data_IF_626602677793
#
_entry.id   IF_626602677793
#
_cell.length_a   1.000
_cell.length_b   1.000
_cell.length_c   1.000
_cell.angle_alpha   90.00
_cell.angle_beta   90.00
_cell.angle_gamma   90.00
#
_symmetry.space_group_name_H-M   'P 1'
#
loop_
_entity.id
_entity.type
_entity.pdbx_description
1 polymer ?
#
# COMPACT_ATOMS: atom_id res chain seq x y z
N UNK A 1 -17.18 19.44 8.55
CA UNK A 1 -17.46 18.77 9.39
C UNK A 1 -16.14 17.62 9.15
N UNK A 2 -14.89 17.59 9.34
CA UNK A 2 -13.80 16.74 9.30
C UNK A 2 -14.01 15.37 9.49
N UNK A 3 -13.70 14.44 8.59
CA UNK A 3 -13.34 13.32 8.80
C UNK A 3 -12.41 12.52 9.67
N UNK A 4 -12.78 12.26 11.16
CA UNK A 4 -11.81 12.21 12.01
C UNK A 4 -10.80 10.88 12.38
N UNK A 5 -11.29 10.18 10.71
CA UNK A 5 -10.43 8.88 10.59
C UNK A 5 -9.21 9.21 9.75
N UNK A 6 -8.29 8.07 9.96
CA UNK A 6 -7.29 8.08 9.42
C UNK A 6 -7.18 6.91 8.29
N UNK A 7 -7.28 7.28 7.02
CA UNK A 7 -7.97 6.70 5.62
C UNK A 7 -6.61 5.96 5.40
N UNK A 8 -6.39 4.81 4.02
CA UNK A 8 -5.42 4.04 2.98
C UNK A 8 -5.63 5.12 1.70
N UNK A 9 -4.63 5.31 1.12
CA UNK A 9 -4.79 5.87 -0.16
C UNK A 9 -5.09 4.85 -0.94
N UNK A 10 -5.93 4.80 -1.89
CA UNK A 10 -6.68 3.70 -2.60
C UNK A 10 -5.85 3.02 -3.41
N UNK A 11 -4.38 3.30 -3.70
CA UNK A 11 -3.26 2.91 -4.25
C UNK A 11 -2.50 1.89 -3.71
N UNK A 12 -2.36 2.07 -2.13
CA UNK A 12 -1.32 1.59 -1.27
C UNK A 12 -1.89 -0.05 -1.83
N UNK A 13 -0.58 -1.00 -1.95
CA UNK A 13 0.78 -0.49 -0.83
C UNK A 13 1.74 0.01 -2.01
N UNK A 14 1.22 0.24 -3.65
CA UNK A 14 2.22 0.97 -4.35
C UNK A 14 2.49 2.33 -4.43
N UNK A 15 1.96 3.31 -3.57
CA UNK A 15 2.14 4.66 -3.25
C UNK A 15 2.03 4.83 -2.06
N UNK A 16 3.70 5.14 -1.51
CA UNK A 16 4.19 5.59 -0.66
C UNK A 16 5.14 6.42 -0.47
N UNK A 17 5.17 7.30 0.48
CA UNK A 17 6.17 8.45 0.71
C UNK A 17 7.57 8.03 0.36
N UNK A 18 8.01 6.75 0.33
CA UNK A 18 9.40 6.05 0.36
C UNK A 18 9.17 5.55 -1.16
N UNK A 19 8.12 5.67 -1.61
CA UNK A 19 8.02 5.39 -3.04
C UNK A 19 8.18 6.56 -4.00
N UNK A 20 7.93 7.52 -3.61
CA UNK A 20 7.87 8.76 -4.43
C UNK A 20 9.42 9.90 -4.19
N UNK A 21 9.99 9.21 -2.66
CA UNK A 21 11.36 10.03 -2.57
C UNK A 21 12.17 9.22 -3.43
N UNK A 22 12.07 8.04 -3.63
CA UNK A 22 12.84 7.28 -4.79
C UNK A 22 12.65 7.87 -6.20
N UNK A 23 11.58 8.13 -6.96
CA UNK A 23 10.93 8.62 -7.67
C UNK A 23 12.04 9.97 -7.73
N UNK A 24 11.61 10.85 -6.73
CA UNK A 24 12.11 11.78 -7.00
C UNK A 24 13.90 12.21 -6.77
N UNK A 25 14.43 11.12 -6.05
CA UNK A 25 16.02 10.84 -6.21
C UNK A 25 16.61 10.57 -7.55
N UNK A 26 15.90 9.43 -8.18
CA UNK A 26 16.45 9.49 -9.44
C UNK A 26 15.83 10.39 -10.74
N UNK A 27 14.59 10.92 -10.63
CA UNK A 27 14.68 12.01 -11.40
C UNK A 27 14.58 13.30 -11.35
N UNK A 28 14.79 13.63 -10.56
CA UNK A 28 15.10 15.24 -9.82
C UNK A 28 13.70 15.75 -9.79
N UNK A 29 12.63 15.11 -9.62
CA UNK A 29 11.14 15.12 -10.20
C UNK A 29 10.77 15.57 -8.63
N UNK A 30 10.42 16.30 -7.91
CA UNK A 30 9.87 16.93 -6.38
C UNK A 30 8.45 17.29 -6.86
N UNK A 31 7.51 16.29 -6.84
CA UNK A 31 6.21 17.09 -7.23
C UNK A 31 5.99 17.25 -5.44
N UNK A 32 5.26 17.87 -5.84
CA UNK A 32 4.45 18.03 -4.48
C UNK A 32 3.44 17.40 -4.39
N UNK A 33 3.29 16.88 -2.95
CA UNK A 33 2.62 15.86 -2.17
C UNK A 33 1.11 16.84 -2.55
N UNK A 34 0.43 15.78 -3.18
CA UNK A 34 -0.90 16.42 -3.31
C UNK A 34 -1.70 16.46 -2.20
N UNK A 35 -2.52 17.76 -2.03
CA UNK A 35 -4.00 18.58 -1.32
C UNK A 35 -4.97 17.23 -0.58
N UNK A 36 -4.99 16.21 -2.16
CA UNK A 36 -6.33 15.38 -1.64
C UNK A 36 -5.75 13.97 -2.67
N UNK A 37 -6.25 13.12 -2.04
CA UNK A 37 -5.93 11.54 -2.40
C UNK A 37 -7.87 10.93 -2.42
N UNK A 38 -7.68 10.02 -3.48
CA UNK A 38 -8.58 9.11 -3.07
C UNK A 38 -8.53 7.81 -2.31
N UNK A 39 -9.33 7.67 -1.38
CA UNK A 39 -8.88 6.74 -0.29
C UNK A 39 -9.53 5.46 -0.55
N UNK A 40 -9.32 4.14 -0.37
CA UNK A 40 -9.63 2.87 0.06
C UNK A 40 -11.60 2.81 -0.09
N UNK A 41 -11.49 3.99 0.67
CA UNK A 41 -13.51 3.90 1.00
C UNK A 41 -13.91 4.94 -0.12
N UNK A 42 -13.61 5.05 -1.12
CA UNK A 42 -13.76 5.82 -2.43
C UNK A 42 -13.76 7.37 -1.97
N UNK A 43 -14.18 7.74 -0.65
CA UNK A 43 -13.64 9.35 0.10
C UNK A 43 -12.75 10.45 -0.59
N UNK A 44 -12.64 11.21 -1.23
CA UNK A 44 -11.54 11.98 -1.19
C UNK A 44 -11.47 12.65 0.13
N UNK A 45 -10.46 12.82 0.50
CA UNK A 45 -9.49 12.71 2.00
C UNK A 45 -8.41 13.88 1.68
N UNK A 46 -7.93 14.73 2.17
CA UNK A 46 -6.27 15.20 2.71
C UNK A 46 -5.66 13.82 2.68
N UNK A 47 -4.23 14.27 1.61
CA UNK A 47 -3.25 13.40 1.63
C UNK A 47 -2.48 12.50 2.79
N UNK A 48 -2.40 13.91 3.96
CA UNK A 48 -2.07 14.09 5.70
C UNK A 48 -3.21 13.21 6.56
N UNK A 49 -4.57 13.07 6.44
CA UNK A 49 -5.11 12.21 6.91
C UNK A 49 -4.88 10.64 6.02
N UNK A 50 -4.04 10.42 5.60
CA UNK A 50 -4.01 8.55 5.16
C UNK A 50 -2.33 8.72 5.82
N UNK A 51 -2.50 6.55 5.80
CA UNK A 51 -1.50 5.92 6.27
C UNK A 51 -1.77 4.72 5.49
N UNK A 52 -0.43 4.22 5.41
CA UNK A 52 -0.07 2.90 4.95
C UNK A 52 0.23 1.89 6.22
N UNK A 53 0.42 2.10 7.13
CA UNK A 53 0.73 1.49 8.34
C UNK A 53 -0.96 1.26 8.78
N UNK A 54 -0.69 -0.19 9.25
CA UNK A 54 -2.43 -0.84 9.95
C UNK A 54 -2.07 -0.20 10.88
N UNK A 55 -1.55 0.29 11.91
CA UNK A 55 -1.88 0.59 13.17
C UNK A 55 -1.83 1.76 13.22
N UNK A 56 -2.45 2.54 12.28
CA UNK A 56 -2.99 4.25 12.38
C UNK A 56 -4.10 4.17 11.43
N UNK A 57 -4.67 3.60 10.72
CA UNK A 57 -5.74 3.05 10.34
C UNK A 57 -6.78 2.71 10.62
N UNK A 58 -7.80 4.17 11.04
CA UNK A 58 -9.12 3.68 12.00
C UNK A 58 -10.18 3.63 10.98
N UNK A 59 -10.40 4.16 9.79
CA UNK A 59 -11.08 3.93 8.74
C UNK A 59 -11.58 2.41 8.32
N UNK A 60 -12.62 1.38 8.94
CA UNK A 60 -12.99 0.50 8.38
C UNK A 60 -13.03 -0.07 6.99
N UNK A 61 -13.53 0.79 6.18
CA UNK A 61 -13.65 0.25 4.51
C UNK A 61 -12.03 0.26 4.50
N UNK A 62 -11.26 1.04 4.82
CA UNK A 62 -9.66 1.13 4.29
C UNK A 62 -8.98 0.22 4.69
N UNK A 63 -9.11 0.18 6.21
CA UNK A 63 -8.64 -1.60 6.66
C UNK A 63 -8.81 -2.88 5.47
N UNK A 64 -10.27 -3.00 5.70
CA UNK A 64 -10.88 -3.62 4.27
C UNK A 64 -10.30 -3.68 2.86
N UNK A 65 -10.10 -2.63 2.46
CA UNK A 65 -9.41 -2.35 1.31
C UNK A 65 -8.24 -3.02 1.21
N UNK A 66 -7.53 -2.50 2.26
CA UNK A 66 -6.13 -2.31 2.18
C UNK A 66 -5.60 -4.01 2.27
N UNK A 67 -6.29 -4.65 3.11
CA UNK A 67 -6.48 -6.20 3.22
C UNK A 67 -6.37 -6.99 2.33
N UNK A 68 -7.44 -6.59 1.60
CA UNK A 68 -7.66 -7.39 -0.04
C UNK A 68 -6.46 -7.06 -0.77
N UNK A 69 -6.50 -6.12 -0.72
CA UNK A 69 -4.90 -5.13 -1.61
C UNK A 69 -3.69 -5.93 -1.35
N UNK A 70 -3.51 -6.48 -0.26
CA UNK A 70 -1.93 -6.89 -0.07
C UNK A 70 -2.48 -8.44 -0.39
N UNK A 71 -3.55 -9.13 -0.35
CA UNK A 71 -3.99 -10.48 -0.41
C UNK A 71 -3.66 -10.56 -2.13
N UNK A 72 -4.48 -9.94 -2.58
CA UNK A 72 -4.41 -9.66 -4.14
C UNK A 72 -2.97 -9.54 -4.87
N UNK A 73 -2.26 -8.65 -3.91
CA UNK A 73 -0.42 -8.38 -4.72
C UNK A 73 0.39 -9.41 -3.90
N UNK A 74 0.19 -10.09 -2.93
CA UNK A 74 0.75 -11.27 -2.37
C UNK A 74 0.85 -12.81 -3.63
N UNK A 75 -0.50 -12.84 -3.72
CA UNK A 75 -0.89 -13.79 -4.55
C UNK A 75 -0.16 -13.77 -6.76
N UNK A 76 -0.58 -12.72 -6.73
CA UNK A 76 0.25 -12.01 -8.08
C UNK A 76 1.54 -12.71 -7.69
N UNK A 77 2.26 -11.65 -7.39
CA UNK A 77 3.88 -12.17 -6.83
C UNK A 77 4.15 -13.34 -6.56
N UNK A 78 3.46 -14.39 -6.03
CA UNK A 78 3.76 -15.74 -5.58
C UNK A 78 3.30 -16.29 -6.92
N UNK A 79 2.58 -16.13 -8.34
CA UNK A 79 2.16 -16.69 -9.52
C UNK A 79 3.30 -16.33 -10.22
N UNK A 80 4.06 -15.07 -10.14
CA UNK A 80 5.40 -15.23 -10.67
C UNK A 80 6.50 -15.63 -10.38
N UNK A 81 6.63 -16.56 -8.76
CA UNK A 81 7.88 -17.06 -8.50
C UNK A 81 8.04 -18.29 -9.64
N UNK A 82 7.09 -19.02 -10.19
CA UNK A 82 6.73 -19.85 -11.91
C UNK A 82 8.09 -19.66 -12.64
N UNK A 83 7.72 -18.07 -12.77
CA UNK A 83 8.73 -17.38 -14.15
C UNK A 83 10.45 -17.56 -13.78
N UNK A 84 10.35 -17.38 -12.83
CA UNK A 84 11.88 -17.51 -12.03
C UNK A 84 12.64 -18.54 -11.84
N UNK A 85 14.06 -18.89 -11.76
CA UNK A 85 14.69 -19.73 -11.42
C UNK A 85 15.30 -19.22 -10.22
N UNK A 86 15.55 -20.40 -9.43
CA UNK A 86 16.90 -20.32 -8.32
C UNK A 86 16.45 -19.07 -6.90
N UNK A 87 16.99 -18.73 -6.59
CA UNK A 87 17.50 -17.74 -5.57
C UNK A 87 15.92 -16.57 -5.32
N UNK A 88 15.56 -16.32 -6.64
CA UNK A 88 14.66 -14.87 -6.99
C UNK A 88 13.26 -15.37 -6.81
N UNK A 89 13.15 -16.93 -6.85
CA UNK A 89 12.00 -17.73 -6.25
C UNK A 89 11.83 -17.36 -5.08
N UNK A 90 12.89 -18.23 -4.71
CA UNK A 90 12.97 -18.49 -2.94
C UNK A 90 12.28 -16.76 -2.01
N UNK A 91 12.72 -15.26 -3.01
CA UNK A 91 12.63 -13.98 -2.44
C UNK A 91 11.63 -13.32 -2.84
N UNK A 92 11.03 -13.87 -4.08
CA UNK A 92 9.26 -13.94 -4.41
C UNK A 92 8.44 -14.42 -3.37
N UNK A 93 8.80 -15.73 -3.19
CA UNK A 93 7.57 -16.54 -2.16
C UNK A 93 8.15 -15.32 -0.94
N UNK A 94 9.33 -14.95 0.03
CA UNK A 94 9.18 -14.36 1.00
C UNK A 94 8.60 -13.08 1.07
N UNK A 95 8.63 -12.35 0.02
CA UNK A 95 7.68 -11.38 -0.31
C UNK A 95 5.74 -11.09 -0.19
N UNK A 96 5.70 -12.42 -0.72
CA UNK A 96 4.56 -12.61 -0.88
C UNK A 96 3.89 -12.85 0.58
N UNK A 97 4.51 -13.77 1.24
CA UNK A 97 4.49 -13.96 2.99
C UNK A 97 4.57 -12.67 3.79
N UNK A 98 5.48 -11.27 3.86
CA UNK A 98 5.39 -10.89 4.41
C UNK A 98 4.01 -9.74 3.88
N UNK A 99 3.67 -10.36 2.47
CA UNK A 99 2.21 -9.13 2.41
C UNK A 99 1.11 -9.78 2.68
N UNK A 100 1.33 -11.25 2.55
CA UNK A 100 0.28 -11.62 4.59
C UNK A 100 -0.03 -11.52 5.25
N UNK A 101 0.94 -11.45 5.98
CA UNK A 101 1.42 -10.74 7.18
C UNK A 101 0.81 -9.21 7.76
N UNK A 102 1.21 -8.40 6.62
CA UNK A 102 0.76 -6.94 6.43
C UNK A 102 -0.83 -7.41 6.50
N UNK A 103 -1.32 -7.90 5.86
CA UNK A 103 -2.91 -8.00 5.19
C UNK A 103 -3.60 -8.46 6.86
N UNK A 104 -2.96 -9.53 7.55
CA UNK A 104 -3.57 -9.92 8.72
C UNK A 104 -3.44 -8.50 9.99
N UNK A 105 -2.72 -7.73 9.86
CA UNK A 105 -2.80 -6.85 10.86
C UNK A 105 -3.83 -5.24 10.38
N UNK A 106 -4.51 -5.55 9.02
CA UNK A 106 -5.72 -4.74 8.91
C UNK A 106 -6.77 -5.07 9.20
N UNK A 107 -6.72 -6.65 10.18
CA UNK A 107 -7.84 -6.69 10.76
C UNK A 107 -9.03 -6.04 11.60
#
# INVERSE_FOLDING_TARGET
>A
MDDPHVHVEWTAPNTTAATRAVTASVFGLVGDTPRTVRAGCDAQVPYAATSARPEHVTCLPCRRHARERHLRYATRIEQSAGLLGGDQAHDVRAAARRLRDLADRFT
#
